data_IF_601326884697
#
_entry.id   IF_601326884697
#
_cell.length_a   1.000
_cell.length_b   1.000
_cell.length_c   1.000
_cell.angle_alpha   90.00
_cell.angle_beta   90.00
_cell.angle_gamma   90.00
#
_symmetry.space_group_name_H-M   'P 1'
#
loop_
_entity.id
_entity.type
_entity.pdbx_description
1 polymer ?
#
# COMPACT_ATOMS: atom_id res chain seq x y z
N UNK A 1 -40.60 -16.98 15.29
CA UNK A 1 -41.27 -16.73 16.46
C UNK A 1 -41.06 -17.79 17.82
N UNK A 2 -41.29 -18.81 17.65
CA UNK A 2 -41.65 -20.20 18.71
C UNK A 2 -39.50 -20.34 19.33
N UNK A 3 -38.82 -20.11 18.50
CA UNK A 3 -37.24 -20.37 18.85
C UNK A 3 -36.72 -19.60 20.07
N UNK A 4 -37.19 -18.46 20.16
CA UNK A 4 -36.54 -17.60 21.30
C UNK A 4 -37.21 -18.01 22.50
N UNK A 5 -38.98 -18.63 22.43
CA UNK A 5 -39.69 -19.55 23.70
C UNK A 5 -38.70 -20.59 24.01
N UNK A 6 -38.42 -21.46 23.02
CA UNK A 6 -37.72 -22.48 23.44
C UNK A 6 -35.99 -22.02 23.85
N UNK A 7 -35.27 -21.21 23.47
CA UNK A 7 -33.86 -21.35 23.89
C UNK A 7 -34.46 -20.14 25.62
N UNK A 8 -35.27 -19.61 25.78
CA UNK A 8 -35.78 -18.98 26.66
C UNK A 8 -35.84 -20.34 27.99
N UNK A 9 -36.58 -20.85 27.55
CA UNK A 9 -37.02 -22.28 28.31
C UNK A 9 -35.97 -23.06 28.42
N UNK A 10 -34.70 -23.47 27.83
CA UNK A 10 -33.57 -24.29 28.09
C UNK A 10 -32.95 -23.51 28.81
N UNK A 11 -32.59 -21.89 28.63
CA UNK A 11 -31.63 -21.68 29.36
C UNK A 11 -31.79 -21.33 30.99
N UNK A 12 -33.61 -21.32 30.94
CA UNK A 12 -33.98 -21.41 32.44
C UNK A 12 -33.99 -22.36 33.32
N UNK A 13 -33.70 -23.92 32.49
CA UNK A 13 -33.42 -25.58 33.18
C UNK A 13 -31.78 -25.38 33.08
N UNK A 14 -30.83 -24.50 32.53
CA UNK A 14 -29.82 -24.87 32.22
C UNK A 14 -28.95 -24.29 33.52
N UNK A 15 -29.27 -22.88 33.98
CA UNK A 15 -28.55 -21.61 34.55
C UNK A 15 -27.58 -22.18 35.30
N UNK A 16 -28.20 -23.63 36.16
CA UNK A 16 -27.08 -24.01 36.88
C UNK A 16 -25.79 -25.08 36.30
N UNK A 17 -25.41 -24.90 34.57
CA UNK A 17 -25.10 -26.16 34.30
C UNK A 17 -23.72 -25.69 33.41
N UNK A 18 -23.25 -24.29 33.37
CA UNK A 18 -22.66 -23.53 32.25
C UNK A 18 -22.41 -24.01 30.86
N UNK A 19 -23.96 -23.67 30.47
CA UNK A 19 -24.08 -23.97 29.03
C UNK A 19 -24.06 -23.02 27.98
N UNK A 20 -24.02 -21.60 29.21
CA UNK A 20 -23.67 -20.47 28.14
C UNK A 20 -22.21 -20.72 27.28
N UNK A 21 -21.57 -21.10 28.41
CA UNK A 21 -19.91 -21.16 28.17
C UNK A 21 -19.82 -22.48 27.37
N UNK A 22 -20.73 -23.26 26.82
CA UNK A 22 -20.52 -24.34 26.11
C UNK A 22 -20.64 -23.89 24.96
N UNK A 23 -22.51 -23.05 24.81
CA UNK A 23 -23.07 -22.66 23.40
C UNK A 23 -21.82 -21.58 22.95
N UNK A 24 -21.02 -21.31 23.50
CA UNK A 24 -20.39 -20.10 22.97
C UNK A 24 -19.09 -20.97 22.28
N UNK A 25 -18.72 -22.17 22.84
CA UNK A 25 -17.72 -22.73 22.80
C UNK A 25 -17.98 -23.52 21.55
N UNK A 26 -18.87 -23.95 20.98
CA UNK A 26 -19.93 -24.69 20.01
C UNK A 26 -20.15 -23.93 18.88
N UNK A 27 -20.42 -22.65 19.28
CA UNK A 27 -20.76 -21.58 18.28
C UNK A 27 -18.98 -21.10 17.63
N UNK A 28 -18.16 -20.82 18.75
CA UNK A 28 -17.00 -20.43 18.24
C UNK A 28 -16.21 -21.69 17.74
N UNK A 29 -16.45 -23.05 17.77
CA UNK A 29 -16.18 -24.09 16.97
C UNK A 29 -16.79 -24.51 15.67
N UNK A 30 -17.92 -23.77 15.80
CA UNK A 30 -18.76 -23.93 14.65
C UNK A 30 -18.32 -22.21 13.60
N UNK A 31 -17.73 -21.55 14.49
CA UNK A 31 -17.08 -20.35 13.73
C UNK A 31 -15.70 -20.67 13.30
N UNK A 32 -15.23 -21.66 14.30
CA UNK A 32 -13.91 -21.62 13.82
C UNK A 32 -14.28 -23.14 12.43
N UNK A 33 -14.80 -23.53 12.24
CA UNK A 33 -15.34 -24.89 10.77
C UNK A 33 -16.13 -24.01 9.66
N UNK A 34 -15.83 -22.75 9.95
CA UNK A 34 -15.89 -21.82 8.84
C UNK A 34 -14.83 -21.07 8.03
N UNK A 35 -13.87 -21.22 9.14
CA UNK A 35 -12.66 -20.69 8.71
C UNK A 35 -11.03 -21.83 8.28
N UNK A 36 -12.04 -23.05 8.15
CA UNK A 36 -11.25 -23.77 7.74
C UNK A 36 -10.58 -23.38 6.10
N UNK A 37 -9.65 -23.30 5.97
CA UNK A 37 -9.22 -22.37 5.03
C UNK A 37 -9.45 -23.14 3.10
N UNK A 38 -8.95 -22.54 2.33
CA UNK A 38 -9.40 -23.17 0.93
C UNK A 38 -8.81 -24.76 0.94
N UNK A 39 -9.73 -25.48 0.00
CA UNK A 39 -9.40 -26.78 0.04
C UNK A 39 -8.07 -27.35 -0.52
N UNK A 40 -7.53 -28.17 0.10
CA UNK A 40 -6.16 -29.16 0.15
C UNK A 40 -5.52 -29.24 -1.47
N UNK A 41 -5.10 -28.13 -1.98
CA UNK A 41 -4.58 -28.28 -3.62
C UNK A 41 -3.23 -29.01 -3.51
N UNK A 42 -2.74 -30.13 -4.25
CA UNK A 42 -1.38 -30.62 -4.61
C UNK A 42 -1.35 -29.24 -5.83
N UNK A 43 0.24 -28.57 -5.60
CA UNK A 43 1.04 -28.10 -6.21
C UNK A 43 1.06 -28.26 -7.42
N UNK A 44 1.55 -29.44 -7.74
CA UNK A 44 1.59 -30.65 -8.66
C UNK A 44 1.00 -30.20 -10.03
N UNK A 45 -0.39 -30.32 -9.48
CA UNK A 45 -1.49 -29.81 -10.41
C UNK A 45 -1.26 -28.94 -11.29
N UNK A 46 -1.23 -27.99 -10.71
CA UNK A 46 -1.23 -26.61 -11.31
C UNK A 46 0.48 -26.53 -12.20
N UNK A 47 -0.46 -26.57 -14.04
CA UNK A 47 0.73 -26.71 -14.86
C UNK A 47 1.25 -24.93 -14.97
N UNK A 48 1.10 -24.11 -14.77
CA UNK A 48 1.08 -22.71 -15.47
C UNK A 48 1.15 -21.96 -14.46
N UNK A 49 1.31 -21.93 -13.14
CA UNK A 49 0.64 -21.06 -12.41
C UNK A 49 0.78 -19.40 -12.84
N UNK A 50 -0.25 -18.84 -12.57
CA UNK A 50 0.43 -17.06 -13.03
C UNK A 50 0.70 -16.13 -12.67
N UNK A 51 1.32 -15.20 -13.47
CA UNK A 51 2.57 -14.12 -13.04
C UNK A 51 1.87 -13.85 -11.61
N UNK A 52 2.42 -12.61 -10.96
CA UNK A 52 1.86 -11.70 -10.06
C UNK A 52 0.80 -10.13 -10.67
N UNK A 53 -0.19 -10.72 -10.47
CA UNK A 53 -1.26 -9.71 -10.52
C UNK A 53 -1.46 -8.80 -9.57
N UNK A 54 -1.92 -7.23 -10.79
CA UNK A 54 -1.68 -6.38 -10.26
C UNK A 54 -3.61 -5.52 -9.86
N UNK A 55 -4.37 -5.47 -8.82
CA UNK A 55 -5.29 -4.48 -9.19
C UNK A 55 -4.84 -3.17 -9.74
N UNK A 56 -3.98 -2.69 -9.16
CA UNK A 56 -3.40 -1.44 -9.72
C UNK A 56 -2.05 -1.29 -9.89
N UNK A 57 -1.63 -1.45 -10.82
CA UNK A 57 0.20 -2.19 -11.36
C UNK A 57 0.85 -0.49 -10.73
N UNK A 58 2.10 -0.41 -10.07
CA UNK A 58 2.66 -1.41 -9.50
C UNK A 58 2.49 -1.45 -8.16
N UNK A 59 1.10 -1.00 -7.08
CA UNK A 59 1.13 -0.41 -6.05
C UNK A 59 0.28 -1.36 -5.30
N UNK A 60 -0.80 -2.16 -6.08
CA UNK A 60 -1.65 -3.13 -5.04
C UNK A 60 -1.66 -4.11 -5.98
N UNK A 61 -1.19 -5.20 -5.20
CA UNK A 61 -1.03 -7.00 -5.65
C UNK A 61 -2.61 -7.15 -5.43
N UNK A 62 -2.88 -8.29 -6.47
CA UNK A 62 -4.01 -8.83 -6.64
C UNK A 62 -4.15 -9.66 -5.44
N UNK A 63 -5.45 -9.62 -5.06
CA UNK A 63 -5.92 -10.74 -3.76
C UNK A 63 -4.86 -10.72 -2.65
N UNK A 64 -3.66 -10.42 -2.90
CA UNK A 64 -3.48 -9.80 -0.94
C UNK A 64 -3.01 -8.65 -0.24
N UNK A 65 -2.70 -8.56 0.38
CA UNK A 65 -2.79 -7.44 1.55
C UNK A 65 -1.71 -6.54 1.26
N UNK A 66 -1.88 -5.53 0.68
CA UNK A 66 -1.48 -4.13 0.38
C UNK A 66 -1.16 -2.77 1.57
N UNK A 67 -0.28 -2.23 1.40
CA UNK A 67 0.19 -1.09 2.87
C UNK A 67 0.38 0.13 1.90
N UNK A 68 -0.15 1.43 2.58
CA UNK A 68 0.96 2.43 1.94
C UNK A 68 0.56 3.18 3.07
N UNK A 69 1.75 3.83 3.56
CA UNK A 69 2.43 4.15 4.68
C UNK A 69 2.72 5.82 4.48
N UNK A 70 2.00 7.11 5.44
CA UNK A 70 2.80 8.25 5.29
C UNK A 70 2.85 8.90 6.59
N UNK A 71 3.02 10.45 6.75
CA UNK A 71 2.50 11.43 7.77
C UNK A 71 1.57 11.81 7.55
N UNK A 72 0.56 12.40 8.80
CA UNK A 72 -0.43 13.06 8.95
C UNK A 72 -0.87 13.95 7.66
N UNK A 73 -2.56 14.27 6.84
CA UNK A 73 -2.13 15.49 5.85
C UNK A 73 -0.83 15.30 4.68
N UNK A 74 -0.77 13.82 4.32
CA UNK A 74 0.06 13.23 2.96
C UNK A 74 -0.73 12.99 1.55
N UNK A 75 -2.13 13.28 1.63
CA UNK A 75 -3.06 12.95 1.12
C UNK A 75 -3.25 11.71 0.84
N UNK A 76 -2.88 10.74 1.66
CA UNK A 76 -2.86 9.27 1.20
C UNK A 76 -4.29 8.82 0.77
N UNK A 77 -5.16 9.48 2.04
CA UNK A 77 -6.77 9.09 1.51
C UNK A 77 -7.12 9.21 -0.05
N UNK A 78 -6.62 10.26 -0.33
CA UNK A 78 -7.24 11.13 -1.72
C UNK A 78 -6.55 9.95 -2.94
N UNK A 79 -4.87 9.55 -2.57
CA UNK A 79 -4.43 7.98 -3.69
C UNK A 79 -4.92 7.28 -3.89
N UNK A 80 -5.36 6.46 -2.30
CA UNK A 80 -6.60 5.45 -2.23
C UNK A 80 -7.66 6.04 -3.35
N UNK A 81 -8.29 6.99 -2.87
CA UNK A 81 -9.40 7.13 -4.36
C UNK A 81 -9.02 6.94 -5.81
N UNK A 82 -7.86 7.34 -5.71
CA UNK A 82 -7.40 7.43 -7.22
C UNK A 82 -6.93 6.13 -7.74
N UNK A 83 -6.74 5.17 -6.65
CA UNK A 83 -6.45 3.71 -6.98
C UNK A 83 -7.63 3.24 -6.97
N UNK A 84 -8.73 3.26 -6.25
CA UNK A 84 -10.49 2.80 -6.34
C UNK A 84 -11.16 3.38 -7.73
N UNK A 85 -10.91 4.46 -8.06
CA UNK A 85 -11.37 4.77 -9.36
C UNK A 85 -10.58 4.16 -10.31
N UNK A 86 -8.99 4.30 -10.21
CA UNK A 86 -8.18 3.46 -11.66
C UNK A 86 -9.17 1.86 -11.81
N UNK A 87 -9.14 1.25 -10.72
CA UNK A 87 -9.52 -0.38 -10.49
C UNK A 87 -11.01 -0.35 -11.09
N UNK A 88 -11.58 0.37 -10.22
CA UNK A 88 -13.49 -0.09 -10.23
C UNK A 88 -13.96 0.34 -12.01
N UNK A 89 -13.22 1.52 -12.21
CA UNK A 89 -13.37 2.14 -13.89
C UNK A 89 -12.24 1.49 -14.86
N UNK A 90 -11.32 0.75 -14.68
CA UNK A 90 -10.63 0.25 -15.63
C UNK A 90 -9.83 1.05 -16.64
N UNK A 91 -9.42 2.55 -15.86
CA UNK A 91 -8.57 3.93 -16.20
C UNK A 91 -7.73 4.17 -15.23
N UNK A 92 -6.72 4.30 -16.51
CA UNK A 92 -5.24 5.12 -15.83
C UNK A 92 -5.70 6.48 -15.10
N UNK A 93 -5.52 6.32 -13.70
CA UNK A 93 -5.81 7.91 -12.97
C UNK A 93 -4.32 8.23 -13.04
N UNK A 94 -3.38 7.59 -12.49
CA UNK A 94 -2.37 8.28 -11.99
C UNK A 94 -0.92 7.72 -13.19
N UNK A 95 -0.33 8.42 -13.77
CA UNK A 95 0.69 8.12 -15.06
C UNK A 95 1.56 6.66 -14.24
N UNK A 96 1.88 6.13 -15.45
CA UNK A 96 2.83 4.80 -14.61
C UNK A 96 2.02 3.79 -14.28
N UNK A 97 0.65 3.53 -14.20
CA UNK A 97 0.03 2.36 -13.84
C UNK A 97 -0.51 1.82 -14.86
N UNK A 98 -0.98 0.59 -14.29
CA UNK A 98 -1.83 -0.15 -15.06
C UNK A 98 -2.80 -1.12 -14.23
N UNK A 99 -3.87 -1.06 -15.27
CA UNK A 99 -5.42 -1.73 -14.02
C UNK A 99 -5.69 -3.00 -15.05
N UNK A 100 -6.54 -3.85 -14.49
CA UNK A 100 -7.13 -5.22 -14.77
C UNK A 100 -8.17 -4.61 -16.30
N UNK A 101 -8.11 -5.55 -16.81
CA UNK A 101 -9.26 -5.37 -17.92
C UNK A 101 -10.68 -5.54 -17.55
N UNK A 102 -10.86 -6.18 -16.34
CA UNK A 102 -11.86 -6.93 -15.49
C UNK A 102 -12.32 -5.80 -14.70
N UNK A 103 -12.90 -4.96 -14.56
CA UNK A 103 -12.94 -4.08 -13.34
C UNK A 103 -13.81 -4.46 -12.29
N UNK A 104 -14.08 -4.34 -11.35
CA UNK A 104 -14.85 -5.02 -10.24
C UNK A 104 -15.04 -3.54 -9.07
N UNK A 105 -16.03 -3.49 -8.06
CA UNK A 105 -16.43 -2.46 -7.49
C UNK A 105 -15.26 -2.48 -6.06
N UNK A 106 -15.57 -1.42 -5.92
CA UNK A 106 -14.19 -1.26 -4.62
C UNK A 106 -15.41 -0.84 -3.20
N UNK A 107 -15.07 -1.69 -2.37
CA UNK A 107 -15.69 -1.47 -1.04
C UNK A 107 -14.45 0.01 0.09
N UNK A 108 -14.74 0.83 0.21
CA UNK A 108 -14.00 1.96 0.93
C UNK A 108 -14.48 1.79 2.62
N UNK A 109 -14.06 1.36 2.97
CA UNK A 109 -13.92 1.24 4.59
C UNK A 109 -13.44 2.62 5.48
N UNK A 110 -14.08 3.72 5.71
CA UNK A 110 -13.80 4.61 6.48
C UNK A 110 -13.89 4.98 7.55
N UNK A 111 -12.98 5.52 8.49
CA UNK A 111 -12.94 6.14 9.69
C UNK A 111 -12.60 6.96 10.27
N UNK A 112 -12.37 7.91 9.23
CA UNK A 112 -11.67 9.06 9.30
C UNK A 112 -12.70 10.22 8.65
N UNK A 113 -13.25 9.90 7.43
CA UNK A 113 -13.61 10.77 6.55
C UNK A 113 -15.39 10.90 6.57
N UNK A 114 -15.59 11.81 5.92
CA UNK A 114 -17.48 11.51 5.72
C UNK A 114 -17.75 10.98 4.34
N UNK A 115 -18.81 10.42 3.68
CA UNK A 115 -19.02 9.94 2.43
C UNK A 115 -19.38 11.53 1.19
N UNK A 116 -19.50 12.21 1.96
CA UNK A 116 -19.46 13.76 1.48
C UNK A 116 -18.01 13.70 0.94
N UNK A 117 -17.61 13.90 1.79
CA UNK A 117 -15.31 14.36 1.52
C UNK A 117 -15.08 12.98 0.62
N UNK A 118 -15.69 11.91 0.29
CA UNK A 118 -15.35 10.84 -0.53
C UNK A 118 -16.09 10.80 -1.64
N UNK A 119 -16.84 11.17 -1.72
CA UNK A 119 -17.73 11.28 -3.04
C UNK A 119 -17.35 13.18 -4.06
N UNK A 120 -16.87 13.49 -2.99
CA UNK A 120 -16.83 14.98 -3.68
C UNK A 120 -15.05 14.34 -4.49
N UNK A 121 -14.07 13.66 -3.51
CA UNK A 121 -12.35 12.98 -4.14
C UNK A 121 -12.94 12.46 -5.61
N UNK A 122 -13.47 11.27 -5.53
CA UNK A 122 -14.27 10.51 -7.06
C UNK A 122 -14.83 10.90 -8.17
N UNK A 123 -15.36 12.08 -7.51
CA UNK A 123 -15.89 13.27 -8.31
C UNK A 123 -14.59 13.92 -9.17
N UNK A 124 -14.29 14.59 -8.20
CA UNK A 124 -13.07 15.09 -8.91
C UNK A 124 -11.42 14.68 -9.42
N UNK A 125 -11.36 13.34 -9.24
CA UNK A 125 -10.38 12.78 -10.15
C UNK A 125 -11.46 11.80 -11.34
N UNK A 126 -12.91 11.53 -11.39
CA UNK A 126 -12.90 11.19 -12.47
C UNK A 126 -13.01 12.44 -13.90
N UNK A 127 -13.11 13.30 -13.03
CA UNK A 127 -13.17 15.11 -13.84
C UNK A 127 -12.29 15.11 -14.07
N UNK A 128 -11.12 14.81 -14.01
CA UNK A 128 -9.70 15.49 -14.03
C UNK A 128 -8.79 13.89 -15.32
N UNK A 129 -9.71 12.54 -15.23
CA UNK A 129 -9.66 12.07 -16.73
C UNK A 129 -10.76 12.12 -17.72
N UNK A 130 -11.97 12.68 -17.24
CA UNK A 130 -12.89 12.86 -18.30
C UNK A 130 -13.37 11.96 -18.41
N UNK A 131 -14.32 11.25 -17.34
CA UNK A 131 -15.19 10.37 -17.38
C UNK A 131 -16.65 10.73 -16.33
N UNK A 132 -17.48 9.56 -16.68
CA UNK A 132 -18.73 10.22 -15.99
C UNK A 132 -18.95 9.10 -14.70
N UNK A 133 -19.80 9.58 -14.30
CA UNK A 133 -19.99 8.71 -12.82
C UNK A 133 -20.90 7.87 -13.25
N UNK A 134 -20.58 6.70 -12.59
CA UNK A 134 -21.40 5.01 -12.57
C UNK A 134 -21.52 4.88 -11.38
N UNK A 135 -22.65 4.37 -10.85
CA UNK A 135 -23.34 3.67 -9.96
C UNK A 135 -22.65 2.37 -9.86
N UNK A 136 -22.60 2.32 -8.38
CA UNK A 136 -22.18 0.69 -8.10
C UNK A 136 -20.54 0.19 -7.88
N UNK A 137 -19.60 1.12 -8.81
CA UNK A 137 -18.34 1.07 -8.21
C UNK A 137 -17.53 1.79 -7.70
N UNK A 138 -18.22 2.28 -6.80
CA UNK A 138 -17.20 2.49 -5.55
C UNK A 138 -18.26 2.45 -4.56
N UNK A 139 -18.42 1.88 -3.75
CA UNK A 139 -18.84 1.42 -2.34
C UNK A 139 -18.31 2.15 -0.87
N UNK A 140 -19.35 3.05 -0.35
CA UNK A 140 -18.83 3.52 0.63
C UNK A 140 -19.50 3.18 2.17
N UNK A 141 -19.04 2.77 3.43
CA UNK A 141 -19.27 2.43 4.45
C UNK A 141 -18.58 3.12 5.30
N UNK A 142 -19.10 3.74 6.26
CA UNK A 142 -18.68 4.63 7.60
C UNK A 142 -18.23 3.52 8.92
N UNK A 143 -16.49 3.23 8.91
CA UNK A 143 -16.72 2.35 9.98
C UNK A 143 -16.70 3.00 11.14
N UNK A 144 -17.04 2.72 12.81
CA UNK A 144 -17.22 2.85 14.15
C UNK A 144 -16.61 1.93 14.66
N UNK A 145 -16.75 0.42 14.29
CA UNK A 145 -16.37 -0.33 14.87
C UNK A 145 -14.98 -1.44 14.75
N UNK A 146 -13.83 -2.25 14.91
CA UNK A 146 -12.86 -2.21 14.40
C UNK A 146 -13.33 -3.62 13.67
N UNK A 147 -12.30 -3.56 12.32
CA UNK A 147 -13.01 -4.67 11.32
C UNK A 147 -13.14 -6.16 11.73
N UNK A 148 -12.58 -6.52 12.65
CA UNK A 148 -12.75 -7.58 12.85
C UNK A 148 -13.86 -7.80 13.88
N UNK A 149 -14.46 -7.43 14.66
CA UNK A 149 -16.33 -7.21 15.12
C UNK A 149 -16.82 -7.27 14.13
N UNK A 150 -16.82 -6.62 12.89
CA UNK A 150 -17.71 -7.01 11.62
C UNK A 150 -17.22 -7.83 10.69
N UNK A 151 -16.34 -8.79 10.69
CA UNK A 151 -15.84 -9.31 9.69
C UNK A 151 -16.94 -9.93 8.79
N UNK A 152 -17.88 -10.85 9.33
CA UNK A 152 -18.75 -11.53 8.56
C UNK A 152 -19.55 -11.04 8.10
N UNK A 153 -20.47 -10.03 8.57
CA UNK A 153 -21.30 -8.81 8.09
C UNK A 153 -20.10 -8.19 6.73
N UNK A 154 -19.10 -7.83 6.74
CA UNK A 154 -18.26 -7.17 5.89
C UNK A 154 -18.02 -8.33 4.64
N UNK A 155 -17.60 -9.51 5.07
CA UNK A 155 -17.44 -10.70 4.36
C UNK A 155 -19.10 -10.94 3.26
N UNK A 156 -19.96 -10.59 4.27
CA UNK A 156 -21.36 -10.78 3.13
C UNK A 156 -21.63 -10.13 1.91
N UNK A 157 -21.28 -8.59 2.45
CA UNK A 157 -21.21 -7.82 2.32
C UNK A 157 -20.24 -7.66 0.88
N UNK A 158 -19.11 -7.90 0.73
CA UNK A 158 -18.30 -8.26 -0.29
C UNK A 158 -18.59 -8.88 -1.21
N UNK A 159 -19.32 -9.94 -0.82
CA UNK A 159 -19.84 -11.53 -1.90
C UNK A 159 -20.42 -11.12 -2.29
N UNK A 160 -22.52 -10.51 -1.62
CA UNK A 160 -23.27 -10.06 -2.53
C UNK A 160 -23.20 -8.58 -3.60
N UNK A 161 -21.69 -8.23 -3.10
CA UNK A 161 -21.32 -6.65 -4.15
C UNK A 161 -20.98 -7.38 -5.06
N UNK A 162 -20.19 -8.11 -5.09
CA UNK A 162 -18.77 -9.07 -6.56
C UNK A 162 -17.80 -7.81 -6.13
N UNK A 163 -17.45 -7.23 -4.81
CA UNK A 163 -16.24 -6.16 -4.26
C UNK A 163 -14.98 -7.16 -4.83
N UNK A 164 -14.50 -6.86 -5.39
CA UNK A 164 -12.82 -7.29 -5.46
C UNK A 164 -11.69 -6.15 -5.04
N UNK A 165 -11.70 -5.22 -4.12
CA UNK A 165 -11.15 -4.33 -4.14
C UNK A 165 -11.61 -4.04 -2.75
N UNK A 166 -10.88 -3.93 -1.53
CA UNK A 166 -11.27 -3.25 -0.16
C UNK A 166 -10.01 -2.45 -0.18
N UNK A 167 -10.16 -1.29 0.26
CA UNK A 167 -9.97 -0.31 0.87
C UNK A 167 -10.19 0.34 2.68
N UNK A 168 -8.98 0.32 3.01
CA UNK A 168 -9.15 0.84 4.69
C UNK A 168 -8.77 1.60 5.18
N UNK A 169 -9.23 2.87 5.32
CA UNK A 169 -8.88 4.16 5.42
C UNK A 169 -9.21 4.88 7.14
N UNK A 170 -8.34 4.32 8.23
CA UNK A 170 -7.27 3.73 7.79
C UNK A 170 -7.18 2.48 9.28
N UNK A 171 -5.85 1.95 8.91
CA UNK A 171 -5.44 0.38 9.66
C UNK A 171 -5.03 0.68 11.03
N UNK A 172 -4.81 1.61 11.74
CA UNK A 172 -4.81 2.04 12.96
C UNK A 172 -6.12 2.20 14.16
N UNK A 173 -7.17 2.79 13.07
CA UNK A 173 -8.42 3.09 13.47
C UNK A 173 -9.45 1.23 13.33
N UNK A 174 -8.71 0.82 12.38
CA UNK A 174 -9.54 -0.75 11.79
C UNK A 174 -9.02 -1.42 12.66
N UNK A 175 -8.34 -1.30 13.68
CA UNK A 175 -7.93 -2.50 14.59
C UNK A 175 -8.42 -2.35 15.94
N UNK A 176 -9.17 -0.95 16.42
CA UNK A 176 -9.88 -0.85 17.45
C UNK A 176 -8.96 -0.58 18.90
N UNK A 177 -7.41 -0.40 18.54
CA UNK A 177 -6.92 -0.76 19.85
C UNK A 177 -5.66 -0.11 19.49
N UNK A 178 -4.28 -0.40 20.31
CA UNK A 178 -3.04 0.27 20.42
C UNK A 178 -2.30 -0.43 18.83
N UNK A 179 -1.74 0.15 17.66
CA UNK A 179 -1.03 -0.50 16.67
C UNK A 179 0.19 -1.61 17.45
N UNK A 180 0.32 -0.99 18.71
CA UNK A 180 1.99 -1.26 19.00
C UNK A 180 1.20 -2.81 20.08
N UNK A 181 0.11 -3.74 19.98
CA UNK A 181 0.08 -4.53 20.16
C UNK A 181 -0.46 -5.70 19.50
N UNK A 182 0.34 -6.54 19.26
CA UNK A 182 -0.08 -8.26 18.38
C UNK A 182 -1.11 -8.31 18.41
N UNK A 183 -1.59 -8.57 20.01
CA UNK A 183 -2.77 -8.80 20.80
C UNK A 183 -4.26 -7.98 19.94
N UNK A 184 -3.87 -7.34 19.35
CA UNK A 184 -4.97 -6.22 18.40
C UNK A 184 -5.01 -6.50 16.99
N UNK A 185 -3.52 -6.33 16.50
CA UNK A 185 -3.02 -6.41 15.47
C UNK A 185 -3.25 -8.06 14.50
N UNK A 186 -3.33 -8.93 15.06
CA UNK A 186 -3.47 -10.12 14.50
C UNK A 186 -4.66 -10.17 13.97
N UNK A 187 -5.93 -10.00 14.84
CA UNK A 187 -7.00 -10.23 14.39
C UNK A 187 -7.84 -9.40 13.44
N UNK A 188 -7.04 -8.37 13.18
CA UNK A 188 -6.93 -7.44 12.13
C UNK A 188 -6.66 -8.23 10.67
N UNK A 189 -5.64 -8.91 10.70
CA UNK A 189 -5.09 -9.55 9.59
C UNK A 189 -6.21 -10.65 9.57
N UNK A 190 -6.25 -11.30 10.43
CA UNK A 190 -7.16 -12.70 10.45
C UNK A 190 -8.69 -12.34 9.16
N UNK A 191 -8.99 -10.95 10.02
CA UNK A 191 -10.56 -11.08 9.60
C UNK A 191 -10.33 -10.25 7.90
N UNK A 192 -9.39 -9.36 7.22
CA UNK A 192 -9.10 -9.32 5.99
C UNK A 192 -8.97 -10.43 5.16
N UNK A 193 -7.85 -11.06 5.80
CA UNK A 193 -7.60 -12.05 4.89
C UNK A 193 -8.57 -12.98 4.84
N UNK A 194 -9.73 -13.37 5.40
CA UNK A 194 -10.73 -14.36 5.14
C UNK A 194 -11.73 -13.78 4.05
N UNK A 195 -11.19 -12.72 4.07
CA UNK A 195 -12.53 -11.99 2.72
C UNK A 195 -11.94 -12.57 1.34
N UNK A 196 -10.34 -13.21 1.40
CA UNK A 196 -10.36 -13.29 0.18
C UNK A 196 -10.37 -12.64 -1.01
N UNK A 197 -10.01 -11.53 -1.35
CA UNK A 197 -10.11 -9.95 -2.02
C UNK A 197 -8.49 -9.21 -2.02
N UNK A 198 -8.84 -8.31 -2.92
CA UNK A 198 -7.21 -7.48 -2.76
C UNK A 198 -7.89 -6.39 -1.55
N UNK A 199 -6.91 -6.09 -0.59
CA UNK A 199 -6.93 -5.84 0.67
C UNK A 199 -5.77 -4.30 0.46
N UNK A 200 -6.17 -2.93 0.52
CA UNK A 200 -5.54 -1.80 0.74
C UNK A 200 -5.55 -0.91 1.84
N UNK A 201 -4.70 -1.04 2.68
CA UNK A 201 -4.66 -0.65 4.53
C UNK A 201 -3.69 1.24 3.90
N UNK A 202 -4.29 1.68 4.64
CA UNK A 202 -3.97 3.24 4.95
C UNK A 202 -3.39 2.82 5.77
N UNK A 203 -2.10 3.71 6.12
CA UNK A 203 -1.06 3.44 7.60
C UNK A 203 -0.30 4.57 7.57
N UNK A 204 -0.18 4.86 9.04
CA UNK A 204 0.91 6.06 9.39
C UNK A 204 1.75 5.39 9.73
N UNK A 205 3.49 6.69 9.30
CA UNK A 205 4.45 6.18 9.45
C UNK A 205 4.76 6.39 10.98
N UNK A 206 5.76 6.03 11.55
CA UNK A 206 6.50 5.46 12.86
C UNK A 206 7.15 7.03 13.04
N UNK A 207 7.00 7.88 14.26
CA UNK A 207 7.35 9.24 14.32
C UNK A 207 9.04 8.87 14.40
N UNK A 208 9.28 7.53 14.70
CA UNK A 208 10.95 7.71 14.52
C UNK A 208 11.07 7.04 13.32
N UNK A 209 11.98 8.11 12.37
CA UNK A 209 12.52 7.94 11.59
C UNK A 209 13.66 6.93 11.00
N UNK A 210 14.21 6.01 12.00
CA UNK A 210 15.13 5.05 12.28
C UNK A 210 13.88 3.75 11.75
N UNK A 211 13.03 3.71 12.00
CA UNK A 211 11.71 2.45 12.00
C UNK A 211 11.42 2.34 10.95
N UNK A 212 11.33 1.00 10.79
CA UNK A 212 11.01 0.42 9.02
C UNK A 212 9.27 -0.13 9.09
N UNK A 213 8.83 0.37 7.99
CA UNK A 213 7.41 0.01 7.95
C UNK A 213 6.13 0.94 8.84
N UNK A 214 4.65 0.20 8.63
CA UNK A 214 4.07 1.32 9.42
C UNK A 214 4.23 1.80 10.90
N UNK A 215 3.96 2.55 11.70
CA UNK A 215 3.61 2.60 13.03
C UNK A 215 2.73 1.59 13.62
N UNK A 216 3.43 1.24 14.90
CA UNK A 216 2.66 -0.24 15.49
C UNK A 216 4.17 -1.28 15.47
N UNK A 217 3.51 -2.58 16.03
CA UNK A 217 4.45 -4.10 16.00
C UNK A 217 4.99 -4.18 14.35
N UNK A 218 5.75 -5.27 14.93
CA UNK A 218 6.52 -5.80 13.28
C UNK A 218 5.15 -6.36 12.57
N UNK A 219 4.25 -6.83 13.09
CA UNK A 219 3.02 -7.50 12.31
C UNK A 219 2.80 -7.03 11.12
N UNK A 220 2.59 -5.71 10.92
CA UNK A 220 2.01 -4.53 10.27
C UNK A 220 3.10 -4.39 8.98
N UNK A 221 4.24 -4.92 8.97
CA UNK A 221 5.51 -4.98 7.88
C UNK A 221 5.77 -6.75 7.69
N UNK A 222 5.34 -7.35 8.59
CA UNK A 222 5.76 -8.93 8.31
C UNK A 222 4.08 -9.67 7.31
N UNK A 223 3.10 -8.88 7.83
CA UNK A 223 1.87 -9.23 7.26
C UNK A 223 1.25 -8.96 5.75
N UNK A 224 2.13 -7.95 5.30
CA UNK A 224 1.88 -6.61 4.05
C UNK A 224 2.80 -8.16 3.36
N UNK A 225 2.06 -8.25 1.64
CA UNK A 225 2.50 -8.49 0.83
C UNK A 225 3.75 -7.20 0.04
N UNK A 226 2.74 -6.03 -0.27
CA UNK A 226 2.92 -4.61 -0.60
C UNK A 226 3.02 -3.76 -0.14
N UNK A 227 4.36 -3.17 0.48
CA UNK A 227 4.59 -1.49 1.19
C UNK A 227 4.88 -0.78 0.46
N UNK A 228 4.14 -0.02 0.39
CA UNK A 228 4.58 1.66 -0.23
C UNK A 228 5.10 2.49 0.64
N UNK A 229 5.98 3.48 0.76
CA UNK A 229 5.63 4.50 1.70
C UNK A 229 5.81 6.23 0.84
N UNK A 230 4.75 7.12 0.91
CA UNK A 230 4.43 7.87 0.69
C UNK A 230 4.68 9.51 0.98
N UNK A 231 5.49 10.21 0.20
CA UNK A 231 6.32 11.32 1.21
C UNK A 231 5.20 12.41 0.06
N UNK A 232 5.49 13.57 1.09
CA UNK A 232 4.89 14.72 0.52
C UNK A 232 5.53 15.90 0.37
N UNK A 233 5.93 16.73 -0.56
CA UNK A 233 5.91 18.38 -0.85
C UNK A 233 5.15 19.30 -1.15
N UNK A 234 5.06 20.22 -0.51
CA UNK A 234 3.76 21.44 -1.06
C UNK A 234 4.51 22.78 -0.16
N UNK A 235 4.52 23.95 -0.98
CA UNK A 235 4.89 25.25 -0.95
C UNK A 235 3.07 25.94 -0.12
N UNK A 236 3.14 26.46 1.33
CA UNK A 236 1.90 27.06 1.11
C UNK A 236 1.46 28.13 0.26
N UNK A 237 -0.06 27.97 0.10
CA UNK A 237 -0.42 28.85 -0.96
C UNK A 237 -0.16 28.48 -2.61
N UNK A 238 0.23 27.69 -3.17
CA UNK A 238 0.43 26.71 -3.90
C UNK A 238 -0.83 25.40 -4.11
N UNK A 239 -1.43 25.49 -5.23
CA UNK A 239 -2.81 24.51 -5.61
C UNK A 239 -2.05 23.25 -6.21
N UNK A 240 -0.43 23.14 -6.00
CA UNK A 240 0.02 21.57 -6.24
C UNK A 240 0.58 21.10 -5.19
N UNK A 241 0.73 20.14 -5.06
CA UNK A 241 1.35 19.56 -4.60
C UNK A 241 2.48 18.18 -5.08
N UNK A 242 3.48 17.63 -5.34
CA UNK A 242 4.52 16.95 -5.36
C UNK A 242 4.43 15.54 -4.20
N UNK A 243 4.36 14.53 -4.92
CA UNK A 243 4.33 13.63 -4.10
C UNK A 243 5.16 12.32 -4.86
N UNK A 244 6.20 11.52 -3.69
CA UNK A 244 6.86 10.48 -4.56
C UNK A 244 6.52 9.63 -3.44
N UNK A 245 6.40 7.96 -4.12
CA UNK A 245 5.88 7.21 -3.50
C UNK A 245 7.19 5.95 -3.63
N UNK A 246 7.60 5.48 -2.58
CA UNK A 246 8.66 4.18 -2.46
C UNK A 246 8.19 3.36 -1.98
N UNK A 247 8.67 2.05 -3.20
CA UNK A 247 8.46 1.28 -2.47
C UNK A 247 9.41 0.17 -1.97
N UNK A 248 9.37 -0.17 -0.72
CA UNK A 248 10.11 -0.52 0.49
C UNK A 248 9.88 -2.08 1.04
N UNK A 249 8.83 -2.59 0.35
CA UNK A 249 8.88 -4.44 0.46
C UNK A 249 7.72 -4.85 -0.64
N UNK A 250 8.07 -5.91 -1.12
CA UNK A 250 8.00 -6.85 -1.97
C UNK A 250 8.13 -8.35 -1.88
N UNK A 251 7.03 -8.61 -1.57
CA UNK A 251 7.44 -10.55 -1.51
C UNK A 251 7.68 -11.40 -2.55
N UNK A 252 6.80 -11.18 -3.81
CA UNK A 252 7.47 -12.26 -4.52
C UNK A 252 8.10 -11.03 -6.34
N UNK A 253 7.97 -9.96 -6.06
CA UNK A 253 9.14 -9.54 -6.83
C UNK A 253 9.89 -8.85 -6.41
N UNK A 254 11.06 -8.11 -7.29
CA UNK A 254 11.89 -6.84 -7.09
C UNK A 254 11.26 -5.45 -6.73
N UNK A 255 11.47 -4.86 -5.51
CA UNK A 255 11.14 -3.33 -5.90
C UNK A 255 11.23 -2.45 -6.88
N UNK A 256 10.15 -1.78 -7.03
CA UNK A 256 10.07 -0.96 -8.47
C UNK A 256 10.63 0.74 -7.37
N UNK A 257 11.22 1.38 -8.89
CA UNK A 257 11.79 2.62 -8.76
C UNK A 257 10.86 3.19 -8.50
N UNK A 258 11.13 4.62 -7.42
CA UNK A 258 10.11 5.64 -6.40
C UNK A 258 9.54 6.50 -8.08
N UNK A 259 8.40 6.25 -7.87
CA UNK A 259 7.08 7.37 -8.90
C UNK A 259 6.94 8.63 -7.89
N UNK A 260 7.05 9.48 -8.97
CA UNK A 260 6.74 10.68 -8.31
C UNK A 260 5.85 11.72 -9.29
N UNK A 261 5.07 12.47 -8.57
CA UNK A 261 3.96 12.81 -9.29
C UNK A 261 3.61 14.60 -8.62
N UNK A 262 3.08 15.08 -9.85
CA UNK A 262 2.64 16.49 -9.50
C UNK A 262 1.08 15.91 -9.63
N UNK A 263 0.76 16.73 -8.21
CA UNK A 263 -1.19 16.55 -8.16
C UNK A 263 -1.68 18.19 -8.20
N UNK A 264 -2.23 18.72 -9.27
CA UNK A 264 -3.05 19.58 -9.48
C UNK A 264 -4.47 19.86 -8.82
N UNK A 265 -4.78 20.38 -8.08
CA UNK A 265 -5.84 20.89 -7.88
C UNK A 265 -6.73 22.12 -8.08
N UNK A 266 -8.50 21.79 -8.56
CA UNK A 266 -9.29 22.92 -8.86
C UNK A 266 -10.68 22.01 -8.64
N UNK A 267 -11.32 22.53 -9.51
CA UNK A 267 -12.44 21.96 -10.17
C UNK A 267 -12.44 20.54 -10.33
N UNK A 268 -11.28 20.04 -10.80
CA UNK A 268 -10.79 18.48 -10.75
C UNK A 268 -9.29 18.03 -10.25
N UNK A 269 -9.35 17.39 -9.95
CA UNK A 269 -7.81 16.82 -9.57
C UNK A 269 -7.01 16.02 -11.05
N UNK A 270 -6.05 16.12 -10.97
CA UNK A 270 -5.16 15.49 -11.55
C UNK A 270 -3.45 14.94 -11.36
N UNK A 271 -3.34 13.80 -11.78
CA UNK A 271 -1.73 13.23 -11.42
C UNK A 271 -1.09 13.61 -13.07
N UNK A 272 0.16 14.11 -13.04
CA UNK A 272 0.95 14.09 -13.64
C UNK A 272 2.01 13.72 -13.41
N UNK A 273 2.52 12.49 -14.29
CA UNK A 273 3.54 11.50 -13.50
C UNK A 273 5.26 12.71 -13.72
N UNK A 274 6.07 12.40 -13.18
CA UNK A 274 7.49 12.97 -13.34
C UNK A 274 8.95 11.83 -13.13
N UNK A 275 9.23 12.20 -14.00
CA UNK A 275 10.39 11.31 -14.39
C UNK A 275 11.52 11.29 -13.53
N UNK A 276 11.53 12.19 -12.55
CA UNK A 276 12.65 12.65 -11.31
C UNK A 276 11.54 13.14 -10.18
N UNK A 277 12.19 13.15 -8.95
CA UNK A 277 11.53 13.77 -7.62
C UNK A 277 12.12 15.73 -7.64
N UNK A 278 10.91 16.19 -7.96
CA UNK A 278 11.19 17.52 -8.30
C UNK A 278 11.54 18.47 -6.68
N UNK A 279 11.35 17.90 -5.83
CA UNK A 279 11.70 18.17 -4.71
C UNK A 279 13.10 18.09 -4.08
N UNK A 280 14.33 19.37 -3.09
CA UNK A 280 14.73 18.80 -2.34
C UNK A 280 14.86 18.01 -1.32
N UNK A 281 13.34 18.32 -0.87
CA UNK A 281 12.55 18.17 0.55
C UNK A 281 12.17 16.45 0.37
N UNK A 282 11.59 15.79 -0.88
CA UNK A 282 11.75 14.55 -1.49
C UNK A 282 13.22 13.44 -1.11
N UNK A 283 13.46 14.10 -1.93
CA UNK A 283 15.10 13.69 -2.52
C UNK A 283 15.47 13.37 -0.96
N UNK A 284 15.51 13.96 0.11
CA UNK A 284 16.39 14.12 1.15
C UNK A 284 15.84 13.09 1.59
N UNK A 285 14.41 12.53 1.96
CA UNK A 285 13.94 11.56 2.44
C UNK A 285 14.00 10.23 1.83
N UNK A 286 14.70 10.20 0.47
CA UNK A 286 14.93 9.02 -0.23
C UNK A 286 15.91 8.16 0.41
N UNK A 287 16.16 6.90 -0.06
CA UNK A 287 17.19 5.68 0.28
C UNK A 287 18.53 6.58 -0.34
N UNK A 288 19.60 6.76 0.57
CA UNK A 288 21.10 7.08 0.08
C UNK A 288 21.34 6.44 -1.47
N UNK A 289 21.28 5.58 -1.72
CA UNK A 289 21.27 4.27 -3.09
C UNK A 289 20.12 5.25 -3.98
N UNK A 290 19.11 5.59 -3.81
CA UNK A 290 18.23 6.16 -4.83
C UNK A 290 18.45 8.11 -4.73
N UNK A 291 19.14 8.77 -3.95
CA UNK A 291 20.16 9.58 -3.99
C UNK A 291 20.74 9.85 -4.83
N UNK A 292 21.97 9.20 -4.85
CA UNK A 292 23.09 8.57 -6.02
C UNK A 292 22.63 8.28 -6.94
N UNK A 293 21.30 7.48 -7.46
CA UNK A 293 21.20 7.12 -8.55
C UNK A 293 20.85 8.46 -9.30
N UNK A 294 19.74 9.12 -9.14
CA UNK A 294 19.29 10.34 -9.35
C UNK A 294 20.48 11.39 -9.60
N UNK A 295 21.37 11.42 -8.75
CA UNK A 295 21.90 12.52 -8.88
C UNK A 295 23.30 11.87 -10.07
N UNK A 296 23.80 10.92 -10.34
CA UNK A 296 24.48 9.83 -11.40
C UNK A 296 23.51 10.00 -12.49
N UNK A 297 22.37 10.34 -12.43
CA UNK A 297 21.79 9.74 -13.98
C UNK A 297 21.98 11.40 -14.62
N UNK A 298 22.21 12.61 -14.07
CA UNK A 298 21.95 13.37 -14.13
C UNK A 298 23.49 14.49 -14.15
N UNK A 299 24.27 13.35 -13.91
CA UNK A 299 26.23 13.65 -13.55
C UNK A 299 26.85 12.58 -13.25
N UNK A 300 26.78 11.71 -14.72
CA UNK A 300 27.54 10.86 -14.83
C UNK A 300 29.14 10.78 -14.61
N UNK A 301 29.85 10.24 -14.33
CA UNK A 301 31.29 10.13 -13.69
C UNK A 301 31.47 10.77 -12.65
N UNK A 302 30.91 11.39 -11.67
CA UNK A 302 31.17 12.01 -10.31
C UNK A 302 31.78 11.59 -9.32
N UNK A 303 32.79 12.23 -8.86
CA UNK A 303 33.73 11.55 -7.44
C UNK A 303 32.36 11.39 -6.30
N UNK A 304 33.02 10.71 -5.21
CA UNK A 304 32.12 10.52 -4.26
C UNK A 304 32.10 12.26 -3.75
N UNK A 305 33.24 13.17 -3.94
CA UNK A 305 32.88 14.42 -2.91
C UNK A 305 31.75 15.44 -3.75
N UNK A 306 31.63 15.41 -5.14
CA UNK A 306 30.85 15.91 -5.68
C UNK A 306 29.31 15.11 -5.83
N UNK A 307 29.56 13.99 -5.52
CA UNK A 307 28.18 13.61 -5.31
C UNK A 307 27.15 13.82 -3.96
N UNK A 308 28.08 13.80 -2.82
CA UNK A 308 27.84 14.07 -1.77
C UNK A 308 27.72 15.41 -1.91
N UNK A 309 28.11 16.50 -2.08
CA UNK A 309 27.65 17.55 -2.28
C UNK A 309 26.58 17.79 -2.78
N UNK A 310 26.12 17.41 -4.00
CA UNK A 310 24.93 17.37 -4.63
C UNK A 310 23.49 16.80 -4.09
N UNK A 311 23.77 16.12 -3.07
CA UNK A 311 23.12 14.91 -2.47
C UNK A 311 22.83 15.62 -0.71
N UNK A 312 23.44 16.48 -0.65
CA UNK A 312 23.61 17.03 0.76
C UNK A 312 23.86 16.09 1.86
N UNK A 313 24.96 15.11 1.41
CA UNK A 313 25.60 14.11 2.43
C UNK A 313 26.69 13.90 2.86
N UNK A 314 27.35 13.96 4.22
CA UNK A 314 28.63 13.93 4.16
C UNK A 314 29.36 12.79 2.75
N UNK A 315 30.27 12.86 2.65
CA UNK A 315 31.56 11.93 1.93
C UNK A 315 31.47 10.17 2.10
N UNK A 316 31.85 10.21 3.62
CA UNK A 316 31.59 9.04 4.13
C UNK A 316 30.29 8.47 4.09
N UNK A 317 29.40 8.83 4.08
CA UNK A 317 27.71 8.04 4.01
C UNK A 317 27.77 7.87 2.22
N UNK A 318 28.27 8.74 1.57
CA UNK A 318 28.33 8.32 0.19
C UNK A 318 28.93 7.16 0.00
N UNK A 319 30.58 7.14 0.22
CA UNK A 319 31.47 6.29 0.08
C UNK A 319 30.70 4.89 0.43
N UNK A 320 30.16 4.74 1.42
CA UNK A 320 30.23 3.49 2.22
C UNK A 320 29.20 2.84 1.35
N UNK A 321 27.80 3.64 1.10
CA UNK A 321 27.07 3.12 0.33
C UNK A 321 27.47 2.69 -1.06
N UNK A 322 28.14 3.29 -1.98
CA UNK A 322 29.00 2.93 -3.30
C UNK A 322 29.75 1.99 -3.44
N UNK A 323 30.41 1.78 -2.46
CA UNK A 323 31.41 0.51 -2.14
C UNK A 323 30.08 -0.67 -1.82
N UNK A 324 28.93 -0.52 -1.15
CA UNK A 324 27.95 -1.51 -0.91
C UNK A 324 27.18 -2.36 -1.95
N UNK A 325 27.45 -1.16 -2.84
CA UNK A 325 26.86 -1.34 -4.43
C UNK A 325 27.57 -1.45 -5.57
N UNK A 326 28.47 -1.39 -5.47
CA UNK A 326 29.25 -1.41 -6.61
C UNK A 326 29.35 -2.87 -6.99
N UNK A 327 29.28 -2.58 -8.37
CA UNK A 327 29.41 -4.13 -9.05
C UNK A 327 27.80 -4.23 -9.21
N UNK A 328 26.53 -3.67 -8.81
CA UNK A 328 25.52 -4.06 -8.66
C UNK A 328 24.67 -2.77 -9.14
N UNK A 329 24.50 -1.83 -8.67
CA UNK A 329 24.50 -0.41 -9.32
C UNK A 329 25.37 0.57 -9.76
N UNK A 330 26.28 0.17 -8.96
CA UNK A 330 27.51 1.44 -9.38
C UNK A 330 28.71 0.85 -9.93
N UNK A 331 29.69 1.65 -11.17
CA UNK A 331 30.89 1.33 -11.37
C UNK A 331 31.85 2.45 -10.90
N UNK A 332 32.67 2.31 -10.94
CA UNK A 332 34.02 3.12 -10.77
C UNK A 332 35.08 3.11 -11.43
N UNK A 333 35.75 3.85 -12.34
CA UNK A 333 36.80 4.20 -13.24
C UNK A 333 38.26 3.51 -12.51
N UNK A 334 38.83 3.25 -13.98
CA UNK A 334 40.43 2.28 -13.29
C UNK A 334 41.11 3.46 -12.16
N UNK A 335 41.22 4.20 -12.18
CA UNK A 335 41.91 5.59 -11.56
C UNK A 335 41.63 5.91 -10.25
N UNK A 336 42.62 5.34 -9.45
CA UNK A 336 42.76 4.97 -8.33
C UNK A 336 42.48 6.41 -7.06
N UNK A 337 43.32 7.79 -7.88
CA UNK A 337 42.85 8.90 -7.32
C UNK A 337 41.88 9.46 -8.10
N UNK A 338 40.79 10.22 -7.22
CA UNK A 338 39.90 10.62 -7.64
C UNK A 338 38.98 9.58 -9.00
N UNK A 339 38.53 8.36 -8.29
CA UNK A 339 37.37 7.59 -8.90
C UNK A 339 36.78 8.13 -8.88
N UNK A 340 35.90 7.88 -10.17
CA UNK A 340 34.60 8.83 -10.75
C UNK A 340 33.37 7.33 -11.20
N UNK A 341 32.19 7.57 -10.57
CA UNK A 341 30.86 6.75 -10.59
C UNK A 341 30.50 6.76 -11.15
N UNK A 342 29.72 6.17 -11.94
CA UNK A 342 28.59 6.10 -12.84
C UNK A 342 27.74 4.89 -12.31
N UNK A 343 26.90 5.09 -13.24
CA UNK A 343 25.77 3.63 -13.13
C UNK A 343 25.96 2.58 -14.66
N UNK A 344 25.40 1.58 -13.86
CA UNK A 344 25.81 0.11 -14.52
C UNK A 344 25.28 0.30 -16.00
N UNK A 345 23.95 0.78 -16.27
CA UNK A 345 23.06 0.99 -17.22
C UNK A 345 23.84 1.37 -17.88
N UNK A 346 24.92 2.57 -18.30
CA UNK A 346 25.72 3.85 -18.78
C UNK A 346 26.79 2.62 -19.52
N UNK A 347 26.66 1.48 -18.62
CA UNK A 347 27.96 0.90 -19.19
C UNK A 347 27.29 -0.23 -20.20
N UNK A 348 26.80 -0.09 -20.62
CA UNK A 348 26.08 -0.97 -21.68
C UNK A 348 26.39 -0.29 -23.21
N UNK A 349 25.99 1.08 -23.00
CA UNK A 349 25.91 2.02 -24.61
C UNK A 349 27.45 2.35 -24.23
N UNK A 350 28.51 1.93 -23.74
CA UNK A 350 29.81 2.38 -23.90
C UNK A 350 30.82 1.40 -24.75
N UNK A 351 30.73 1.25 -26.17
CA UNK A 351 31.18 0.25 -26.76
C UNK A 351 32.70 0.10 -26.50
N UNK A 352 33.22 0.88 -25.72
CA UNK A 352 34.52 0.63 -25.63
C UNK A 352 35.07 0.55 -24.24
N UNK A 353 34.23 0.19 -23.45
CA UNK A 353 34.43 -0.31 -21.89
C UNK A 353 34.30 -1.78 -21.92
N UNK A 354 35.35 -2.10 -23.20
CA UNK A 354 35.27 -3.92 -23.14
C UNK A 354 36.51 -4.03 -23.26
N UNK A 355 37.49 -3.39 -23.56
CA UNK A 355 39.39 -3.47 -23.67
C UNK A 355 39.98 -2.70 -22.30
#
# INVERSE_FOLDING_TARGET
SNTDGHIRSLNRRMKDRGWDARLTLVEQSLNSVVEIGDDLVDLSTIENPPPVQYAVWPFVEYGEHNIIAADGGTTKSLMAMAMAVSYSYGKIVMPGTSVPLDPKPTLYLDYESSSATQARRRRQLLAGIGIAEEAGKILYKRMYSPVQDAATELYDLIASRGVGMVIIDSGARAVGGETSSEEMVIPYFNAVASWGVTILTIAHKPKDSTSRGPAGVAQWWNQARNYWELVKDQTPGQNEVHLSVRHDKANDESLHVPLSYRLAFGEDIRYHGLDTPVSTNIMSQMPISTQITNFLLNSPQSTVKEIAIGIERSDKVVDNEIRKNEGKLYYGSKEAYNRRWSLIEDKKEDPWAIL
#
